data_IF_963168299987
#
_entry.id   IF_963168299987
#
_cell.length_a   1.000
_cell.length_b   1.000
_cell.length_c   1.000
_cell.angle_alpha   90.00
_cell.angle_beta   90.00
_cell.angle_gamma   90.00
#
_symmetry.space_group_name_H-M   'P 1'
#
loop_
_entity.id
_entity.type
_entity.pdbx_description
1 polymer ?
#
# COMPACT_ATOMS: atom_id res chain seq x y z
N UNK A 1 -3.45 22.10 -6.21
CA UNK A 1 -4.34 21.66 -4.83
C UNK A 1 -3.66 21.64 -3.37
N UNK A 2 -4.39 21.90 -2.65
CA UNK A 2 -3.58 21.74 -1.21
C UNK A 2 -3.87 20.08 -0.89
N UNK A 3 -2.73 19.36 -0.24
CA UNK A 3 -2.76 18.21 0.19
C UNK A 3 -3.68 17.10 0.66
N UNK A 4 -4.64 18.49 1.39
CA UNK A 4 -6.28 17.79 1.00
C UNK A 4 -7.17 17.61 0.48
N UNK A 5 -7.00 18.43 -0.63
CA UNK A 5 -7.92 18.15 -2.27
C UNK A 5 -7.24 16.77 -2.55
N UNK A 6 -5.45 16.71 -2.45
CA UNK A 6 -4.81 15.51 -3.17
C UNK A 6 -5.65 14.46 -2.70
N UNK A 7 -5.06 14.25 -1.09
CA UNK A 7 -5.83 13.07 -0.61
C UNK A 7 -7.50 12.62 -0.50
N UNK A 8 -8.11 13.51 -0.76
CA UNK A 8 -9.46 13.45 -0.82
C UNK A 8 -9.88 13.04 -2.39
N UNK A 9 -9.27 13.51 -3.65
CA UNK A 9 -9.39 13.28 -4.94
C UNK A 9 -8.59 11.69 -5.16
N UNK A 10 -7.41 11.15 -4.39
CA UNK A 10 -6.70 9.79 -4.34
C UNK A 10 -7.93 9.21 -3.55
N UNK A 11 -8.85 9.41 -2.55
CA UNK A 11 -9.74 8.56 -1.85
C UNK A 11 -10.92 8.20 -3.07
N UNK A 12 -11.02 9.37 -3.72
CA UNK A 12 -12.32 9.14 -4.66
C UNK A 12 -11.99 8.33 -5.73
N UNK A 13 -10.91 8.30 -6.01
CA UNK A 13 -10.23 7.14 -7.28
C UNK A 13 -10.12 5.63 -6.78
N UNK A 14 -9.92 5.58 -5.60
CA UNK A 14 -9.37 4.08 -4.96
C UNK A 14 -11.04 3.78 -4.76
N UNK A 15 -12.05 4.67 -4.33
CA UNK A 15 -13.15 4.21 -4.32
C UNK A 15 -13.88 3.78 -6.06
N UNK A 16 -13.44 4.51 -6.50
CA UNK A 16 -13.74 4.02 -8.30
C UNK A 16 -13.54 2.95 -8.50
N UNK A 17 -11.88 2.88 -8.23
CA UNK A 17 -11.16 1.47 -8.44
C UNK A 17 -11.33 0.13 -7.82
N UNK A 18 -12.04 0.03 -6.92
CA UNK A 18 -12.41 -0.77 -5.75
C UNK A 18 -13.50 -1.33 -6.16
N UNK A 19 -14.13 0.08 -6.75
CA UNK A 19 -15.79 -0.70 -7.20
C UNK A 19 -15.87 -1.50 -8.69
N UNK A 20 -14.81 -1.11 -9.70
CA UNK A 20 -14.25 -1.82 -10.94
C UNK A 20 -13.89 -3.39 -10.38
N UNK A 21 -12.91 -2.98 -9.75
CA UNK A 21 -11.99 -4.30 -9.61
C UNK A 21 -13.31 -5.25 -9.15
N UNK A 22 -14.22 -4.99 -8.46
CA UNK A 22 -15.20 -6.04 -7.66
C UNK A 22 -16.35 -6.35 -8.65
N UNK A 23 -16.26 -5.10 -9.90
CA UNK A 23 -17.20 -5.60 -10.94
C UNK A 23 -16.66 -6.76 -11.64
N UNK A 24 -15.54 -6.94 -12.14
CA UNK A 24 -14.47 -7.68 -12.67
C UNK A 24 -14.27 -9.06 -12.04
N UNK A 25 -14.37 -8.70 -10.92
CA UNK A 25 -14.03 -10.32 -9.62
C UNK A 25 -15.84 -10.66 -9.78
N UNK A 26 -17.12 -10.10 -9.70
CA UNK A 26 -18.01 -11.14 -9.86
C UNK A 26 -18.78 -11.33 -11.46
N UNK A 27 -18.41 -10.78 -12.19
CA UNK A 27 -18.25 -10.89 -13.64
C UNK A 27 -17.82 -12.22 -14.28
N UNK A 28 -16.60 -12.42 -13.18
CA UNK A 28 -15.39 -13.71 -13.66
C UNK A 28 -14.34 -13.11 -14.71
N UNK A 29 -13.22 -13.07 -14.54
CA UNK A 29 -12.10 -12.97 -15.19
C UNK A 29 -10.82 -14.31 -15.91
N UNK A 30 -9.93 -13.88 -16.65
CA UNK A 30 -9.42 -14.29 -17.03
C UNK A 30 -8.01 -14.11 -16.40
N UNK A 31 -6.96 -14.56 -16.21
CA UNK A 31 -5.23 -14.29 -15.60
C UNK A 31 -4.71 -14.56 -16.65
N UNK A 32 -4.06 -13.36 -16.89
CA UNK A 32 -2.82 -13.23 -17.72
C UNK A 32 -1.41 -13.16 -17.13
N UNK A 33 -0.48 -13.76 -17.64
CA UNK A 33 0.87 -13.17 -17.25
C UNK A 33 1.88 -12.20 -18.17
N UNK A 34 2.40 -11.47 -16.96
CA UNK A 34 3.33 -10.21 -17.19
C UNK A 34 4.56 -10.79 -17.67
N UNK A 35 5.85 -10.71 -18.34
CA UNK A 35 6.87 -10.62 -19.07
C UNK A 35 7.74 -12.12 -18.15
N UNK A 36 7.55 -11.03 -16.57
CA UNK A 36 8.05 -11.86 -15.39
C UNK A 36 7.16 -12.41 -14.82
N UNK A 37 6.33 -13.68 -15.64
CA UNK A 37 5.85 -14.00 -15.08
C UNK A 37 4.75 -14.11 -14.21
N UNK A 38 4.52 -12.72 -12.92
CA UNK A 38 3.28 -12.28 -12.76
C UNK A 38 2.17 -12.01 -13.02
N UNK A 39 0.53 -13.11 -12.23
CA UNK A 39 -0.23 -12.41 -12.84
C UNK A 39 -1.20 -10.79 -13.02
N UNK A 40 -1.52 -11.28 -13.81
CA UNK A 40 -2.62 -9.30 -14.29
C UNK A 40 -3.68 -9.79 -14.85
N UNK A 41 -4.50 -8.93 -14.60
CA UNK A 41 -6.34 -9.34 -14.54
C UNK A 41 -6.77 -8.12 -15.74
N UNK A 42 -7.99 -8.28 -15.89
CA UNK A 42 -8.66 -6.99 -16.64
C UNK A 42 -9.03 -6.21 -15.30
N UNK A 43 -9.25 -6.62 -14.35
CA UNK A 43 -9.23 -5.80 -12.81
C UNK A 43 -7.81 -4.32 -12.87
N UNK A 44 -7.17 -5.44 -12.80
CA UNK A 44 -5.51 -4.57 -12.85
C UNK A 44 -5.91 -3.16 -13.66
N UNK A 45 -6.07 -3.87 -15.04
CA UNK A 45 -5.81 -2.91 -15.98
C UNK A 45 -7.07 -1.85 -16.34
N UNK A 46 -8.27 -2.15 -16.04
CA UNK A 46 -9.45 -1.04 -15.45
C UNK A 46 -9.26 -0.58 -14.23
N UNK A 47 -8.69 -0.57 -13.16
CA UNK A 47 -8.66 0.15 -12.18
C UNK A 47 -7.39 1.16 -12.68
N UNK A 48 -6.34 1.00 -13.18
CA UNK A 48 -5.15 1.54 -13.40
C UNK A 48 -5.90 2.56 -14.19
N UNK A 49 -6.47 2.35 -15.29
CA UNK A 49 -6.80 3.31 -16.39
C UNK A 49 -7.61 4.67 -15.28
N UNK A 50 -8.64 3.93 -14.88
CA UNK A 50 -9.45 5.05 -14.17
C UNK A 50 -9.01 6.05 -12.89
N UNK A 51 -7.59 5.50 -12.22
CA UNK A 51 -7.00 6.00 -11.45
C UNK A 51 -5.52 7.38 -12.13
N UNK A 52 -5.40 6.77 -13.20
CA UNK A 52 -4.46 7.50 -13.86
C UNK A 52 -4.88 8.37 -14.54
N UNK A 53 -5.59 8.36 -14.79
CA UNK A 53 -6.80 9.45 -15.98
C UNK A 53 -7.57 10.02 -15.27
N UNK A 54 -7.74 10.23 -14.10
CA UNK A 54 -8.27 10.81 -12.97
C UNK A 54 -7.75 11.69 -12.30
N UNK A 55 -6.38 11.19 -11.88
CA UNK A 55 -4.75 11.73 -11.52
C UNK A 55 -3.98 13.00 -12.37
N UNK A 56 -4.41 12.57 -13.24
CA UNK A 56 -3.84 13.31 -14.84
C UNK A 56 -4.53 14.27 -15.14
N UNK A 57 -5.87 14.30 -15.11
CA UNK A 57 -6.70 15.07 -15.46
C UNK A 57 -6.99 16.12 -14.27
N UNK A 58 -7.16 15.80 -13.15
CA UNK A 58 -7.05 17.00 -11.71
C UNK A 58 -6.01 17.56 -11.15
N UNK A 59 -5.05 17.11 -11.59
CA UNK A 59 -3.36 17.28 -10.83
C UNK A 59 -2.16 17.63 -12.49
N UNK A 60 -2.50 17.81 -13.56
CA UNK A 60 -1.45 17.62 -14.44
C UNK A 60 0.09 18.20 -14.67
N UNK A 61 0.17 18.73 -13.21
CA UNK A 61 1.43 19.37 -12.64
C UNK A 61 2.67 17.76 -11.85
N UNK A 62 1.71 16.48 -11.56
CA UNK A 62 2.19 15.77 -10.84
C UNK A 62 2.51 14.56 -11.70
N UNK A 63 3.45 14.10 -11.86
CA UNK A 63 3.36 12.75 -12.62
C UNK A 63 2.95 11.64 -12.05
N UNK A 64 2.49 10.61 -12.79
CA UNK A 64 1.93 9.46 -12.41
C UNK A 64 3.00 8.29 -12.74
N UNK A 65 3.32 7.65 -11.72
CA UNK A 65 3.71 6.09 -12.02
C UNK A 65 3.38 5.32 -11.52
N UNK A 66 2.68 3.98 -12.38
CA UNK A 66 1.92 3.25 -12.07
C UNK A 66 2.09 1.84 -12.80
N UNK A 67 2.10 0.98 -11.77
CA UNK A 67 2.19 -0.70 -12.31
C UNK A 67 3.07 -1.03 -13.30
N UNK A 68 1.21 -0.74 -14.10
CA UNK A 68 1.18 -1.52 -15.44
C UNK A 68 1.43 -0.69 -16.37
N UNK A 69 1.54 0.31 -16.60
CA UNK A 69 1.98 1.46 -17.60
C UNK A 69 4.13 1.03 -17.46
N UNK A 70 4.35 0.73 -16.14
CA UNK A 70 6.07 0.82 -16.11
C UNK A 70 6.33 -1.15 -16.85
N UNK A 71 5.50 -1.46 -16.44
CA UNK A 71 5.60 -3.01 -17.09
C UNK A 71 5.38 -2.97 -18.18
N UNK A 72 4.47 -2.50 -19.03
CA UNK A 72 3.98 -1.75 -20.15
C UNK A 72 5.21 -1.66 -21.52
N UNK A 73 6.42 -0.95 -20.47
CA UNK A 73 7.50 -0.13 -21.00
C UNK A 73 7.78 1.13 -20.58
N UNK A 74 6.77 1.80 -20.29
CA UNK A 74 6.33 3.65 -20.29
C UNK A 74 7.30 3.49 -18.90
N UNK A 75 8.42 5.00 -19.42
CA UNK A 75 9.37 5.57 -18.50
C UNK A 75 8.55 7.16 -18.49
N UNK A 76 8.03 6.88 -16.90
CA UNK A 76 8.55 8.19 -16.61
C UNK A 76 9.27 9.14 -15.47
N UNK A 77 9.34 9.81 -16.12
CA UNK A 77 10.68 10.90 -15.67
C UNK A 77 10.45 10.88 -14.30
N UNK A 78 11.29 10.70 -12.86
CA UNK A 78 10.96 10.69 -11.82
C UNK A 78 11.19 12.83 -11.59
N UNK A 79 10.24 13.30 -11.09
CA UNK A 79 9.80 14.71 -10.45
C UNK A 79 10.00 14.89 -8.87
N UNK A 80 10.09 16.21 -8.39
CA UNK A 80 10.25 16.37 -7.32
C UNK A 80 8.94 15.91 -6.51
N UNK A 81 7.84 16.16 -6.94
CA UNK A 81 6.44 15.27 -6.89
C UNK A 81 6.06 14.02 -7.86
N UNK A 82 5.41 12.98 -7.30
CA UNK A 82 5.01 11.56 -8.53
C UNK A 82 4.35 11.73 -7.65
N UNK A 83 3.14 10.52 -8.05
CA UNK A 83 1.98 9.74 -7.86
C UNK A 83 2.83 8.49 -7.99
N UNK A 84 3.09 7.20 -6.98
CA UNK A 84 2.88 5.91 -7.12
C UNK A 84 1.73 5.37 -7.01
N UNK A 85 1.28 4.53 -8.02
CA UNK A 85 -0.24 3.93 -7.98
C UNK A 85 0.45 1.83 -8.18
N UNK A 86 -0.54 1.59 -7.66
CA UNK A 86 -0.42 0.26 -7.58
C UNK A 86 -1.91 -0.39 -7.62
N UNK A 87 -2.59 -0.27 -8.59
CA UNK A 87 -3.70 -0.82 -8.99
C UNK A 87 -4.78 -1.73 -8.28
N UNK A 88 -4.22 -2.78 -8.03
CA UNK A 88 -4.63 -3.80 -7.55
C UNK A 88 -3.28 -4.91 -7.01
N UNK A 89 -2.39 -4.08 -5.14
CA UNK A 89 -1.38 -5.06 -4.95
C UNK A 89 -2.24 -6.28 -4.23
N UNK A 90 -1.55 -7.54 -4.37
CA UNK A 90 -2.23 -8.75 -3.98
C UNK A 90 -3.11 -9.14 -5.40
N UNK A 91 -2.63 -9.03 -6.94
CA UNK A 91 -3.47 -9.56 -7.74
C UNK A 91 -2.96 -11.66 -8.00
N UNK A 92 -2.29 -11.81 -7.09
CA UNK A 92 -2.22 -13.48 -6.50
C UNK A 92 -3.32 -13.65 -5.70
N UNK A 93 -3.89 -13.25 -4.66
CA UNK A 93 -4.50 -13.38 -3.82
C UNK A 93 -5.84 -12.85 -4.41
N UNK A 94 -6.14 -12.40 -5.34
CA UNK A 94 -7.36 -11.66 -5.90
C UNK A 94 -7.57 -13.06 -6.79
N UNK A 95 -6.54 -13.40 -7.62
CA UNK A 95 -6.85 -14.67 -9.32
C UNK A 95 -7.30 -16.16 -8.21
N UNK A 96 -6.97 -16.26 -7.01
CA UNK A 96 -7.32 -17.41 -5.94
C UNK A 96 -8.94 -17.16 -5.58
N UNK A 97 -9.17 -15.79 -5.55
CA UNK A 97 -10.61 -15.60 -4.61
C UNK A 97 -10.41 -15.24 -2.94
N UNK A 98 -9.14 -14.68 -2.91
CA UNK A 98 -9.46 -14.12 -1.76
C UNK A 98 -9.73 -13.04 -1.66
N UNK A 99 -9.87 -12.25 -0.17
CA UNK A 99 -10.05 -10.99 0.21
C UNK A 99 -8.80 -10.12 0.30
N UNK A 100 -7.61 -10.65 0.28
CA UNK A 100 -6.85 -9.97 0.59
C UNK A 100 -5.99 -8.92 -0.44
N UNK A 101 -6.12 -8.25 -1.13
CA UNK A 101 -5.94 -7.20 -2.02
C UNK A 101 -6.15 -5.83 -2.25
N UNK A 102 -5.72 -5.09 -2.69
CA UNK A 102 -5.79 -3.41 -2.28
C UNK A 102 -5.74 -2.47 -3.34
N UNK A 103 -5.87 -1.15 -3.11
CA UNK A 103 -5.66 -0.12 -4.18
C UNK A 103 -4.47 0.61 -3.54
N UNK A 104 -3.49 0.90 -4.18
CA UNK A 104 -2.59 1.74 -3.37
C UNK A 104 -2.40 3.05 -4.27
N UNK A 105 -2.92 4.06 -3.37
CA UNK A 105 -2.43 5.06 -4.30
C UNK A 105 -1.39 6.45 -3.25
N UNK A 106 -0.29 6.60 -3.61
CA UNK A 106 0.52 7.41 -2.20
C UNK A 106 1.24 8.33 -3.19
N UNK A 107 1.28 9.90 -2.62
CA UNK A 107 2.00 11.18 -3.13
C UNK A 107 3.56 10.99 -2.36
N UNK A 108 4.68 10.71 -3.43
CA UNK A 108 5.86 11.37 -2.76
C UNK A 108 6.10 12.88 -3.03
N UNK A 109 6.76 12.79 -2.36
CA UNK A 109 7.69 14.29 -2.45
C UNK A 109 9.15 14.64 -2.05
N UNK A 110 9.96 14.98 -3.02
CA UNK A 110 11.31 15.09 -2.01
C UNK A 110 12.08 13.69 -1.86
N UNK A 111 11.65 12.63 -2.25
CA UNK A 111 11.55 11.08 -2.07
C UNK A 111 10.99 10.65 -1.00
N UNK A 112 10.36 11.31 -0.25
CA UNK A 112 9.36 11.04 1.38
C UNK A 112 7.98 10.85 0.69
N UNK A 113 7.23 9.80 1.56
CA UNK A 113 5.78 9.42 1.40
C UNK A 113 5.06 11.21 2.08
N UNK A 114 4.29 12.16 1.55
CA UNK A 114 3.34 13.04 1.43
C UNK A 114 1.63 12.74 2.36
N UNK A 115 1.39 11.55 1.18
CA UNK A 115 -0.07 11.30 1.74
C UNK A 115 0.26 9.96 0.93
N UNK A 116 -1.44 9.48 1.79
CA UNK A 116 -1.78 7.64 0.68
C UNK A 116 -2.98 7.39 1.21
N UNK A 117 -3.67 6.62 0.08
CA UNK A 117 -4.69 6.04 0.11
C UNK A 117 -4.76 4.50 -0.27
N UNK A 118 -5.36 3.86 1.12
CA UNK A 118 -5.38 2.47 0.53
C UNK A 118 -6.94 2.00 0.91
N UNK A 119 -7.46 1.23 -0.56
CA UNK A 119 -8.75 0.86 -0.46
C UNK A 119 -8.65 -1.07 -0.30
N UNK A 120 -9.23 -1.42 0.24
CA UNK A 120 -9.54 -2.91 0.36
C UNK A 120 -11.33 -3.17 -0.50
N UNK A 121 -11.13 -3.41 -1.34
CA UNK A 121 -12.24 -3.35 -2.13
C UNK A 121 -13.25 -5.14 -1.52
N UNK A 122 -12.51 -5.65 -1.41
CA UNK A 122 -13.11 -7.33 -0.53
C UNK A 122 -13.81 -6.58 0.58
N UNK A 123 -13.43 -5.95 1.25
CA UNK A 123 -14.16 -5.16 2.93
C UNK A 123 -15.06 -3.98 2.66
N UNK A 124 -14.48 -3.29 1.74
CA UNK A 124 -14.96 -1.98 1.43
C UNK A 124 -14.64 -0.96 2.16
N UNK A 125 -13.68 -1.17 2.82
CA UNK A 125 -12.70 0.04 3.99
C UNK A 125 -12.40 0.56 2.94
N UNK A 126 -11.62 1.71 3.46
CA UNK A 126 -10.87 3.08 2.78
C UNK A 126 -10.04 3.73 4.00
N UNK A 127 -8.79 3.71 3.76
CA UNK A 127 -7.39 4.15 4.59
C UNK A 127 -6.73 5.50 3.65
N UNK A 128 -7.00 6.86 4.82
CA UNK A 128 -6.24 7.45 3.94
C UNK A 128 -4.92 7.99 5.31
N UNK A 129 -4.17 8.71 4.87
CA UNK A 129 -3.29 10.00 5.98
C UNK A 129 -2.78 10.85 5.07
N UNK A 130 -2.23 11.64 6.10
CA UNK A 130 -1.27 12.42 5.34
C UNK A 130 -0.23 12.27 6.36
N UNK A 131 1.11 12.82 6.17
CA UNK A 131 2.01 12.66 7.26
C UNK A 131 1.76 14.24 7.95
N UNK A 132 1.87 13.66 9.52
CA UNK A 132 2.35 15.18 10.11
C UNK A 132 0.95 15.88 10.50
N UNK A 133 -0.35 15.26 9.58
CA UNK A 133 -1.65 16.08 9.88
C UNK A 133 -2.80 14.61 10.54
N UNK A 134 -2.42 13.33 10.69
CA UNK A 134 -3.20 12.19 11.16
C UNK A 134 -3.47 11.19 9.48
N UNK A 135 -4.05 10.41 10.20
CA UNK A 135 -4.62 9.42 9.67
C UNK A 135 -6.47 8.84 9.85
N UNK A 136 -6.74 8.23 8.79
CA UNK A 136 -8.23 7.88 9.37
C UNK A 136 -8.97 6.56 8.61
N UNK A 137 -9.44 5.95 9.05
CA UNK A 137 -10.50 5.10 8.14
C UNK A 137 -11.93 4.79 7.97
N UNK A 138 -12.52 5.00 6.48
CA UNK A 138 -14.41 4.50 6.82
C UNK A 138 -13.97 3.12 6.32
N UNK A 139 -15.13 2.88 7.39
CA UNK A 139 -15.20 1.34 7.84
C UNK A 139 -16.22 0.68 6.75
N UNK A 140 -17.43 1.33 5.58
CA UNK A 140 -17.41 0.92 4.25
C UNK A 140 -17.96 2.36 3.88
N UNK A 141 -18.34 2.06 2.75
CA UNK A 141 -18.77 3.17 1.84
C UNK A 141 -19.45 4.24 2.03
N UNK A 142 -19.33 5.18 2.20
CA UNK A 142 -20.18 6.25 2.82
C UNK A 142 -20.56 6.44 4.23
N UNK A 143 -19.45 5.52 5.17
CA UNK A 143 -19.40 5.88 6.86
C UNK A 143 -18.19 6.72 7.19
N UNK A 144 -18.41 7.56 8.22
CA UNK A 144 -17.72 8.73 8.56
C UNK A 144 -16.42 8.29 8.65
N UNK A 145 -15.45 9.03 8.09
CA UNK A 145 -13.88 9.05 8.71
C UNK A 145 -13.70 9.09 10.10
N UNK A 146 -13.15 7.62 10.01
CA UNK A 146 -12.88 7.65 11.74
C UNK A 146 -11.21 8.15 11.88
N UNK A 147 -10.74 8.96 13.20
CA UNK A 147 -9.44 8.89 12.90
C UNK A 147 -8.82 7.23 13.85
N UNK A 148 -7.79 7.41 12.87
CA UNK A 148 -6.82 6.24 13.54
C UNK A 148 -5.28 6.15 13.95
N UNK A 149 -5.02 5.15 14.46
CA UNK A 149 -3.22 5.63 15.39
C UNK A 149 -3.07 3.84 15.69
N UNK A 150 -1.74 4.02 15.55
CA UNK A 150 -0.90 2.61 15.63
C UNK A 150 -1.25 2.42 16.92
N UNK A 151 -1.28 1.21 17.82
CA UNK A 151 -0.87 0.78 19.28
C UNK A 151 0.30 0.44 19.86
N UNK A 152 0.66 0.80 21.53
CA UNK A 152 1.65 0.64 22.09
C UNK A 152 1.78 -1.09 21.91
N UNK A 153 2.66 -1.73 21.47
CA UNK A 153 3.37 -3.25 21.66
C UNK A 153 2.47 -3.99 23.02
N UNK A 154 1.79 -4.84 23.17
CA UNK A 154 1.17 -4.94 24.07
C UNK A 154 2.52 -6.25 24.99
N UNK A 155 2.15 -6.26 26.44
CA UNK A 155 3.50 -7.09 27.17
C UNK A 155 3.64 -8.57 26.54
N UNK A 156 2.77 -8.79 26.49
CA UNK A 156 2.44 -10.62 25.63
C UNK A 156 3.45 -10.26 24.40
N UNK A 157 3.68 -9.46 23.53
CA UNK A 157 4.90 -9.37 22.57
C UNK A 157 3.93 -9.09 21.03
N UNK A 158 4.34 -9.07 20.05
CA UNK A 158 4.13 -8.31 18.76
C UNK A 158 3.45 -9.25 18.51
N UNK A 159 2.19 -9.04 17.24
CA UNK A 159 1.69 -9.72 16.61
C UNK A 159 2.03 -8.79 15.17
N UNK A 160 2.90 -9.92 14.30
CA UNK A 160 3.14 -9.99 13.08
C UNK A 160 2.40 -9.95 11.75
N UNK A 161 2.02 -9.69 10.91
CA UNK A 161 1.40 -9.49 9.69
C UNK A 161 2.87 -10.13 8.08
N UNK A 162 2.94 -11.14 8.48
CA UNK A 162 3.70 -11.90 7.35
C UNK A 162 2.96 -12.16 5.77
N UNK A 163 3.78 -12.18 5.15
CA UNK A 163 3.21 -12.22 4.12
C UNK A 163 3.05 -13.86 3.57
N UNK A 164 1.45 -13.60 2.84
CA UNK A 164 0.85 -15.19 2.64
C UNK A 164 1.68 -16.26 1.52
N UNK A 165 1.95 -15.11 0.64
CA UNK A 165 2.66 -16.09 -0.70
C UNK A 165 3.73 -15.52 -0.51
N UNK A 166 4.71 -14.62 -0.05
CA UNK A 166 6.06 -14.31 -0.17
C UNK A 166 7.04 -14.84 1.40
N UNK A 167 6.50 -15.65 2.53
CA UNK A 167 6.76 -15.60 3.60
C UNK A 167 8.52 -16.44 3.49
N UNK A 168 9.18 -16.11 4.06
CA UNK A 168 10.68 -16.13 4.43
C UNK A 168 10.88 -16.51 5.54
N UNK A 169 10.28 -17.49 6.92
CA UNK A 169 10.68 -16.87 8.38
C UNK A 169 11.91 -17.52 8.57
N UNK A 170 12.50 -17.59 7.84
CA UNK A 170 14.13 -17.53 8.79
C UNK A 170 14.96 -16.03 8.03
N UNK A 171 14.33 -15.45 7.32
CA UNK A 171 14.46 -14.02 6.60
C UNK A 171 13.71 -12.80 7.72
N UNK A 172 13.33 -13.36 8.56
CA UNK A 172 12.54 -12.46 9.36
C UNK A 172 12.83 -12.15 10.54
N UNK A 173 13.82 -13.08 11.47
CA UNK A 173 14.82 -13.19 12.74
C UNK A 173 15.31 -12.31 12.53
N UNK A 174 16.09 -11.40 11.62
CA UNK A 174 17.05 -10.47 11.49
C UNK A 174 16.41 -9.27 11.79
N UNK A 175 14.56 -8.38 11.18
CA UNK A 175 14.40 -7.84 11.40
C UNK A 175 13.12 -7.59 12.46
N UNK A 176 13.37 -8.75 13.35
CA UNK A 176 12.56 -8.97 14.15
C UNK A 176 13.56 -9.31 15.84
N UNK A 177 14.85 -8.68 15.50
CA UNK A 177 15.72 -9.26 16.24
C UNK A 177 15.40 -8.77 18.14
N UNK A 178 15.11 -9.31 18.49
CA UNK A 178 15.17 -8.86 20.20
C UNK A 178 13.55 -8.49 20.65
N UNK A 179 12.62 -8.45 19.78
CA UNK A 179 11.17 -8.85 19.86
C UNK A 179 10.47 -9.51 20.25
N UNK A 180 10.09 -9.47 21.86
CA UNK A 180 9.30 -10.69 21.99
C UNK A 180 7.80 -10.69 20.88
N UNK A 181 7.86 -12.15 20.06
CA UNK A 181 6.53 -12.22 19.06
C UNK A 181 5.53 -13.07 19.70
N UNK A 182 4.57 -12.74 19.78
CA UNK A 182 3.44 -13.48 20.36
C UNK A 182 2.84 -14.07 19.25
N UNK A 183 2.18 -13.58 18.14
CA UNK A 183 2.04 -14.57 16.98
C UNK A 183 2.53 -13.84 15.96
N UNK A 184 2.50 -14.84 14.72
CA UNK A 184 2.57 -14.46 13.42
C UNK A 184 1.45 -14.86 12.48
N UNK A 185 1.06 -14.57 11.78
CA UNK A 185 -0.36 -14.18 11.04
C UNK A 185 -0.06 -13.77 10.11
N UNK A 186 -0.61 -15.26 8.74
CA UNK A 186 -0.01 -14.52 7.11
C UNK A 186 -1.29 -13.56 6.82
N UNK A 187 -0.98 -12.68 6.23
CA UNK A 187 -1.94 -11.56 5.29
C UNK A 187 -1.36 -11.30 4.20
N UNK A 188 -2.45 -11.28 3.18
CA UNK A 188 -1.95 -10.70 1.71
C UNK A 188 -1.45 -9.24 1.69
N UNK A 189 -1.27 -8.82 0.66
CA UNK A 189 -1.18 -7.50 0.06
C UNK A 189 -0.72 -5.89 0.69
N UNK A 190 -0.38 -4.79 0.64
CA UNK A 190 -0.92 -3.82 1.78
C UNK A 190 -1.43 -3.44 2.28
N UNK A 191 -2.96 -4.73 2.47
CA UNK A 191 -3.67 -4.59 4.03
C UNK A 191 -3.02 -4.56 4.73
N UNK A 192 -1.77 -5.47 5.06
CA UNK A 192 -1.07 -5.52 6.29
C UNK A 192 -0.78 -4.26 6.62
N UNK A 193 -0.58 -2.97 5.91
CA UNK A 193 -0.03 -1.49 6.41
C UNK A 193 -1.39 -0.91 7.12
N UNK A 194 -2.38 -1.55 6.33
CA UNK A 194 -3.64 -0.81 7.11
C UNK A 194 -4.15 -1.47 8.45
N UNK A 195 -3.53 -2.23 8.53
CA UNK A 195 -4.13 -2.99 10.26
C UNK A 195 -2.90 -2.39 10.60
N UNK A 196 -1.60 -2.14 10.70
CA UNK A 196 -0.75 -1.80 11.73
C UNK A 196 -1.04 -0.20 11.82
N UNK A 197 -1.35 0.51 11.02
CA UNK A 197 -2.03 1.77 10.86
C UNK A 197 -3.09 1.98 12.12
N UNK A 198 -3.93 1.14 11.82
CA UNK A 198 -5.19 0.89 12.77
C UNK A 198 -4.56 0.56 14.55
N UNK A 199 -4.05 0.01 14.34
CA UNK A 199 -3.32 -0.78 15.89
C UNK A 199 -4.12 -1.96 15.25
N UNK A 200 -4.32 -2.47 14.54
CA UNK A 200 -4.57 -4.21 14.85
C UNK A 200 -3.39 -5.09 14.65
N UNK A 201 -2.66 -4.59 14.66
CA UNK A 201 -1.49 -5.49 14.57
C UNK A 201 -0.46 -4.56 14.64
N UNK A 202 1.05 -4.99 14.84
CA UNK A 202 1.96 -4.37 15.36
C UNK A 202 3.18 -4.14 14.40
N UNK A 203 3.29 -5.00 13.40
CA UNK A 203 4.39 -4.92 12.65
C UNK A 203 4.02 -6.31 11.30
N UNK A 204 4.69 -5.27 10.20
CA UNK A 204 5.26 -6.04 8.99
C UNK A 204 6.22 -6.35 8.49
N UNK A 205 6.84 -6.91 8.74
CA UNK A 205 8.31 -7.45 8.08
C UNK A 205 8.18 -7.38 6.28
N UNK A 206 9.46 -7.15 5.92
CA UNK A 206 9.49 -7.66 4.54
C UNK A 206 10.68 -7.78 3.77
N UNK A 207 11.59 -8.44 4.31
CA UNK A 207 13.20 -9.27 4.04
C UNK A 207 13.38 -9.14 2.60
N UNK A 208 14.44 -8.58 2.45
CA UNK A 208 15.11 -8.29 1.13
C UNK A 208 14.13 -7.33 -0.03
N UNK A 209 14.61 -7.51 -1.39
CA UNK A 209 14.06 -6.40 -2.46
C UNK A 209 13.41 -7.06 -3.15
N UNK A 210 11.97 -7.50 -2.60
CA UNK A 210 11.00 -7.84 -3.11
C UNK A 210 9.77 -7.58 -3.52
N UNK A 211 9.64 -6.17 -3.27
CA UNK A 211 8.29 -5.21 -3.43
C UNK A 211 8.64 -3.70 -4.50
N UNK A 212 8.05 -3.21 -5.31
CA UNK A 212 8.17 -2.09 -5.92
C UNK A 212 7.86 -0.98 -4.75
N UNK A 213 7.99 0.53 -5.38
CA UNK A 213 7.70 1.51 -4.78
C UNK A 213 6.22 1.65 -4.72
N UNK A 214 5.52 1.44 -5.56
CA UNK A 214 3.90 1.56 -5.16
C UNK A 214 3.50 0.62 -4.39
N UNK A 215 4.06 -0.36 -4.23
CA UNK A 215 3.51 -1.68 -3.58
C UNK A 215 3.43 -0.48 -1.89
N UNK A 216 4.13 0.34 -1.38
CA UNK A 216 4.56 0.54 -0.11
C UNK A 216 4.35 2.40 0.17
N UNK A 217 4.32 3.09 -1.31
CA UNK A 217 4.10 4.06 -0.77
C UNK A 217 2.98 5.10 0.11
N UNK A 218 1.94 4.99 -0.45
CA UNK A 218 0.39 4.62 0.47
C UNK A 218 0.86 4.07 1.85
N UNK A 219 1.08 3.11 1.75
CA UNK A 219 1.16 2.49 3.10
C UNK A 219 1.80 2.97 4.06
N UNK A 220 3.15 3.72 3.39
CA UNK A 220 4.09 4.68 4.66
C UNK A 220 3.07 5.63 4.79
N UNK A 221 3.15 6.32 3.73
CA UNK A 221 2.09 7.87 4.28
C UNK A 221 1.10 7.30 5.54
N UNK A 222 0.23 6.73 5.22
CA UNK A 222 -0.97 6.59 6.22
C UNK A 222 -0.43 5.36 7.65
N UNK A 223 0.43 5.04 7.72
CA UNK A 223 1.72 4.44 9.10
C UNK A 223 2.11 5.70 9.76
N UNK A 224 2.73 6.52 8.85
CA UNK A 224 3.45 7.88 9.71
C UNK A 224 2.83 8.98 9.73
N UNK A 225 1.19 8.78 9.11
CA UNK A 225 0.45 9.28 9.91
C UNK A 225 -0.11 8.85 11.06
N UNK A 226 -0.27 7.57 11.41
CA UNK A 226 -1.30 7.16 12.37
C UNK A 226 0.05 6.95 13.29
N UNK A 227 1.30 7.37 13.35
CA UNK A 227 2.32 7.79 14.60
C UNK A 227 3.01 6.16 14.53
N UNK A 228 3.17 5.57 13.22
CA UNK A 228 4.46 4.65 13.14
C UNK A 228 5.26 4.83 12.20
N UNK A 229 5.86 4.12 11.69
CA UNK A 229 7.46 3.97 10.48
C UNK A 229 7.37 2.75 9.83
N UNK A 230 7.69 3.08 8.45
CA UNK A 230 8.33 2.23 7.51
C UNK A 230 10.09 2.35 7.56
N UNK A 231 10.64 1.39 8.79
CA UNK A 231 11.83 1.80 8.45
C UNK A 231 13.01 0.47 7.26
N UNK A 232 14.27 0.74 6.65
CA UNK A 232 14.86 -0.01 6.30
C UNK A 232 15.76 -0.80 7.32
N UNK A 233 16.10 -1.91 6.81
CA UNK A 233 16.84 -2.96 7.28
C UNK A 233 17.89 -2.24 8.08
N UNK A 234 18.82 -1.15 7.99
CA UNK A 234 19.88 -0.12 8.37
C UNK A 234 18.77 0.70 9.50
N UNK A 235 17.30 0.69 9.83
CA UNK A 235 16.63 1.36 10.69
C UNK A 235 16.81 2.70 10.25
N UNK A 236 16.85 3.11 8.61
CA UNK A 236 16.50 4.39 7.90
C UNK A 236 15.13 4.36 7.57
N UNK A 237 14.26 5.10 7.22
CA UNK A 237 13.05 5.72 6.17
C UNK A 237 13.56 5.18 5.34
N UNK A 238 12.33 4.41 4.91
CA UNK A 238 12.40 3.91 3.30
C UNK A 238 11.84 4.95 2.29
N UNK A 239 12.75 5.79 1.12
CA UNK A 239 12.65 6.40 0.53
C UNK A 239 12.38 5.85 -0.90
N UNK A 240 11.83 7.27 -1.88
CA UNK A 240 11.09 6.28 -2.65
C UNK A 240 11.71 7.53 -4.61
N UNK A 241 11.69 6.88 -5.67
CA UNK A 241 12.26 7.75 -6.82
C UNK A 241 13.33 7.43 -6.88
N UNK A 242 13.62 6.08 -6.53
CA UNK A 242 14.83 4.79 -6.79
C UNK A 242 15.04 4.47 -8.48
N UNK A 243 16.35 4.26 -8.86
CA UNK A 243 15.81 3.25 -10.25
C UNK A 243 15.58 2.34 -10.31
N UNK A 244 14.61 1.68 -11.38
CA UNK A 244 14.24 0.45 -10.98
C UNK A 244 12.97 0.24 -10.36
N UNK A 245 12.82 1.30 -9.52
CA UNK A 245 11.50 1.58 -8.68
C UNK A 245 11.25 0.49 -7.27
N UNK A 246 12.70 -0.83 -7.47
CA UNK A 246 12.59 -1.36 -6.58
C UNK A 246 12.95 -1.42 -5.01
N UNK A 247 12.16 -1.50 -3.77
CA UNK A 247 12.31 -1.06 -2.88
C UNK A 247 13.47 -2.43 -2.01
N UNK A 248 14.10 -2.19 -0.85
CA UNK A 248 15.18 -2.87 0.12
C UNK A 248 14.51 -3.73 0.70
N UNK A 249 15.08 -4.51 1.92
CA UNK A 249 14.17 -5.21 2.79
C UNK A 249 13.91 -4.01 3.43
N UNK A 250 12.54 -4.35 4.69
CA UNK A 250 12.32 -3.13 5.44
C UNK A 250 11.20 -3.76 6.49
N UNK A 251 11.00 -2.90 7.40
CA UNK A 251 9.91 -3.71 8.55
C UNK A 251 8.72 -2.05 8.41
N UNK A 252 7.80 -2.67 8.30
CA UNK A 252 6.54 -1.66 8.81
C UNK A 252 6.27 -1.79 10.38
N UNK A 253 6.40 -0.74 11.18
CA UNK A 253 5.52 -1.22 12.20
C UNK A 253 4.98 0.48 13.21
N UNK A 254 4.18 -0.38 13.97
CA UNK A 254 3.37 0.57 14.80
C UNK A 254 4.07 1.78 15.86
N UNK A 255 3.92 1.87 16.84
CA UNK A 255 4.57 2.71 17.92
C UNK A 255 6.09 2.23 18.03
N UNK A 256 7.07 3.06 17.25
CA UNK A 256 8.35 3.24 18.28
C UNK A 256 8.05 3.32 19.09
N UNK A 257 8.52 2.85 20.22
CA UNK A 257 8.66 3.05 22.04
C UNK A 257 9.74 4.01 22.22
#
# INVERSE_FOLDING_TARGET
MNDTQLLDLAAGLARRAAAAIMAVRQAGFAVDHKEDYSPVTEADRVAEALIVEGLRAAAPGIPVVAEEEVAGGLVTAVAPSFWLVDPLDGTKEFAKGLDEFAVCIGLVRDGAPVLGVLALPATGELFGGIVGSGAWKEAAEGAPRQPIKTRAVPAEGWLVLDSRSHSRPEALAPLLAGRPVARVQPMGSAAKFARVAEGAADCSPRPGPTTMEWDTAAGQAIIEAAGGAILTEEGKPLRYGKAGWRNVGFIAVGRVG
#
